data_IF_101533369710
#
_entry.id   IF_101533369710
#
_cell.length_a   1.000
_cell.length_b   1.000
_cell.length_c   1.000
_cell.angle_alpha   90.00
_cell.angle_beta   90.00
_cell.angle_gamma   90.00
#
_symmetry.space_group_name_H-M   'P 1'
#
loop_
_entity.id
_entity.type
_entity.pdbx_description
1 polymer ?
#
# COMPACT_ATOMS: atom_id res chain seq x y z
N UNK A 1 3.33 -25.30 -3.06
CA UNK A 1 4.29 -24.34 -2.53
C UNK A 1 4.09 -22.68 -3.05
N UNK A 2 3.06 -21.94 -2.23
CA UNK A 2 3.26 -21.24 -0.99
C UNK A 2 2.52 -21.95 0.20
N UNK A 3 2.82 -22.21 1.15
CA UNK A 3 2.00 -22.71 2.46
C UNK A 3 1.88 -20.87 2.53
N UNK A 4 1.01 -20.16 2.18
CA UNK A 4 0.68 -18.74 2.98
C UNK A 4 -0.43 -19.36 3.86
N UNK A 5 0.39 -19.14 4.75
CA UNK A 5 -0.51 -19.29 6.44
C UNK A 5 -1.16 -17.99 6.29
N UNK A 6 -2.50 -18.29 6.35
CA UNK A 6 -3.38 -16.90 6.40
C UNK A 6 -3.28 -16.24 7.03
N UNK A 7 -2.47 -15.29 6.49
CA UNK A 7 -1.77 -13.99 7.78
C UNK A 7 -3.26 -13.22 8.26
N UNK A 8 -3.66 -13.00 9.54
CA UNK A 8 -4.70 -12.48 9.51
C UNK A 8 -4.03 -10.90 10.21
N UNK A 9 -4.07 -10.46 8.71
CA UNK A 9 -3.49 -8.91 9.26
C UNK A 9 -4.10 -7.98 10.12
N UNK A 10 -5.37 -8.30 10.22
CA UNK A 10 -5.80 -7.39 11.58
C UNK A 10 -5.33 -7.85 13.31
N UNK A 11 -4.43 -9.26 13.32
CA UNK A 11 -3.64 -9.43 14.11
C UNK A 11 -1.82 -8.35 14.35
N UNK A 12 -1.82 -8.43 13.23
CA UNK A 12 -0.49 -8.10 13.28
C UNK A 12 -0.15 -6.49 14.02
N UNK A 13 0.58 -6.50 14.54
CA UNK A 13 1.03 -4.84 15.23
C UNK A 13 0.85 -3.69 14.17
N UNK A 14 0.86 -2.46 14.66
CA UNK A 14 1.03 -1.40 13.57
C UNK A 14 2.48 -0.96 12.68
N UNK A 15 3.21 -1.68 12.70
CA UNK A 15 4.51 -1.85 12.62
C UNK A 15 5.01 -3.48 12.04
N UNK A 16 4.09 -4.18 11.94
CA UNK A 16 4.35 -5.50 11.73
C UNK A 16 3.74 -5.12 9.89
N UNK A 17 2.10 -4.65 10.05
CA UNK A 17 0.96 -4.71 9.42
C UNK A 17 1.27 -3.75 8.08
N UNK A 18 2.30 -2.69 8.63
CA UNK A 18 2.81 -1.78 7.39
C UNK A 18 4.05 -2.68 6.62
N UNK A 19 4.99 -3.40 7.26
CA UNK A 19 5.76 -4.15 6.65
C UNK A 19 5.30 -5.20 5.60
N UNK A 20 3.70 -6.18 6.39
CA UNK A 20 3.34 -7.01 5.00
C UNK A 20 2.76 -5.95 4.14
N UNK A 21 1.85 -5.03 4.70
CA UNK A 21 1.65 -4.24 2.72
C UNK A 21 2.67 -3.90 2.21
N UNK A 22 4.16 -3.56 2.38
CA UNK A 22 5.24 -3.18 1.75
C UNK A 22 4.93 -5.18 0.45
N UNK A 23 5.12 -5.57 0.81
CA UNK A 23 5.08 -7.10 0.42
C UNK A 23 3.92 -7.81 -0.07
N UNK A 24 2.88 -7.11 0.25
CA UNK A 24 1.81 -6.98 -0.45
C UNK A 24 1.75 -6.15 -1.91
N UNK A 25 2.00 -5.06 -1.22
CA UNK A 25 2.31 -4.16 -2.45
C UNK A 25 3.23 -4.80 -3.57
N UNK A 26 4.34 -5.49 -3.07
CA UNK A 26 5.45 -5.80 -4.09
C UNK A 26 4.91 -6.91 -5.48
N UNK A 27 4.08 -7.64 -4.20
CA UNK A 27 3.29 -9.08 -4.75
C UNK A 27 2.04 -8.42 -5.53
N UNK A 28 1.22 -7.38 -5.92
CA UNK A 28 0.56 -6.92 -6.02
C UNK A 28 -0.96 -7.49 -5.67
N UNK A 29 -0.94 -7.74 -4.43
CA UNK A 29 -2.32 -8.25 -3.85
C UNK A 29 -3.39 -7.42 -3.69
N UNK A 30 -3.93 -7.27 -4.33
CA UNK A 30 -5.47 -6.10 -4.27
C UNK A 30 -6.14 -6.19 -2.88
N UNK A 31 -6.89 -6.88 -2.49
CA UNK A 31 -7.60 -7.27 -1.77
C UNK A 31 -7.42 -7.03 -0.01
N UNK A 32 -5.83 -7.28 0.14
CA UNK A 32 -4.82 -6.85 1.54
C UNK A 32 -4.34 -6.05 1.39
N UNK A 33 -4.50 -5.12 0.27
CA UNK A 33 -3.78 -3.47 0.32
C UNK A 33 -5.13 -2.78 0.49
N UNK A 34 -6.70 -3.20 0.61
CA UNK A 34 -7.14 -2.70 1.13
C UNK A 34 -7.96 -2.72 2.49
N UNK A 35 -7.79 -4.29 2.78
CA UNK A 35 -7.80 -4.38 4.14
C UNK A 35 -6.78 -3.54 4.77
N UNK A 36 -5.98 -3.95 4.55
CA UNK A 36 -4.46 -3.49 5.47
C UNK A 36 -4.79 -1.78 5.67
N UNK A 37 -5.15 -1.21 4.90
CA UNK A 37 -5.69 0.19 4.80
C UNK A 37 -6.84 0.72 5.57
N UNK A 38 -7.92 -0.16 5.26
CA UNK A 38 -9.11 0.10 6.23
C UNK A 38 -8.86 -0.56 7.77
N UNK A 39 -7.67 -1.03 8.14
CA UNK A 39 -7.64 -1.56 9.08
C UNK A 39 -6.94 -1.00 10.30
N UNK A 40 -5.70 -0.29 9.36
CA UNK A 40 -4.72 1.72 9.97
C UNK A 40 -5.63 2.48 9.88
N UNK A 41 -6.94 3.00 8.98
CA UNK A 41 -8.15 3.97 9.41
C UNK A 41 -8.68 3.16 10.79
N UNK A 42 -9.30 2.05 10.96
CA UNK A 42 -9.66 1.47 12.06
C UNK A 42 -8.89 1.98 13.38
N UNK A 43 -7.65 1.77 13.57
CA UNK A 43 -6.35 2.41 14.46
C UNK A 43 -6.49 3.59 15.19
N UNK A 44 -7.61 4.42 13.66
CA UNK A 44 -6.57 5.59 14.05
C UNK A 44 -5.94 6.60 13.09
N UNK A 45 -5.16 5.99 12.56
CA UNK A 45 -4.45 6.46 11.58
C UNK A 45 -5.04 7.51 10.94
N UNK A 46 -4.06 8.70 10.57
CA UNK A 46 -4.60 9.57 9.56
C UNK A 46 -4.34 8.54 8.16
N UNK A 47 -5.14 9.53 7.06
CA UNK A 47 -5.39 9.42 5.89
C UNK A 47 -3.93 9.23 5.29
N UNK A 48 -3.37 10.43 5.42
CA UNK A 48 -2.26 10.92 5.12
C UNK A 48 -0.56 10.04 5.93
N UNK A 49 -0.62 9.83 7.03
CA UNK A 49 -0.05 8.61 7.36
C UNK A 49 -0.03 7.40 6.75
N UNK A 50 -1.01 6.59 6.14
CA UNK A 50 -1.48 5.41 5.43
C UNK A 50 -0.95 5.61 4.51
N UNK A 51 -0.98 6.69 3.74
CA UNK A 51 -0.64 7.03 2.32
C UNK A 51 0.60 7.09 2.36
N UNK A 52 1.68 7.87 3.40
CA UNK A 52 2.86 7.94 3.40
C UNK A 52 3.69 6.90 3.77
N UNK A 53 3.77 6.31 4.66
CA UNK A 53 4.20 5.43 5.55
C UNK A 53 3.82 3.82 5.36
N UNK A 54 2.83 3.97 4.69
CA UNK A 54 2.58 2.16 3.65
C UNK A 54 2.17 2.26 2.67
N UNK A 55 1.66 2.93 1.76
CA UNK A 55 1.44 2.73 0.43
C UNK A 55 2.68 3.25 -0.26
N UNK A 56 3.32 4.72 -0.02
CA UNK A 56 4.50 5.36 -0.82
C UNK A 56 5.47 4.48 -0.40
N UNK A 57 5.46 4.50 0.80
CA UNK A 57 6.89 3.73 1.48
C UNK A 57 7.24 2.02 0.36
N UNK A 58 5.75 1.30 0.35
CA UNK A 58 6.11 -0.13 -0.22
C UNK A 58 6.19 0.66 -2.05
N UNK A 59 5.89 1.45 -2.11
CA UNK A 59 6.17 1.27 -3.77
C UNK A 59 7.80 2.23 -3.65
N UNK A 60 8.10 2.71 -3.05
CA UNK A 60 9.59 3.40 -3.36
C UNK A 60 10.49 2.09 -3.28
N UNK A 61 10.05 1.17 -2.87
CA UNK A 61 10.37 -0.04 -2.81
C UNK A 61 10.64 -0.59 -4.61
N UNK A 62 9.47 -1.51 -4.92
CA UNK A 62 9.14 -1.35 -6.27
C UNK A 62 9.68 -0.53 -7.11
N UNK A 63 9.41 0.68 -6.63
CA UNK A 63 10.35 1.39 -7.94
C UNK A 63 11.92 1.61 -8.19
N UNK A 64 11.87 1.25 -7.02
CA UNK A 64 14.10 0.67 -6.93
C UNK A 64 14.09 -0.54 -7.32
N UNK A 65 13.84 -1.60 -6.93
CA UNK A 65 13.58 -3.05 -7.73
C UNK A 65 13.68 -2.74 -9.89
N UNK A 66 12.62 -2.03 -9.70
CA UNK A 66 12.69 -1.81 -11.09
C UNK A 66 13.79 -1.29 -11.79
N UNK A 67 13.86 -0.16 -11.46
CA UNK A 67 15.40 0.42 -11.64
C UNK A 67 16.87 -0.15 -11.76
N UNK A 68 16.88 -0.90 -10.72
CA UNK A 68 17.83 -2.03 -10.82
C UNK A 68 17.53 -3.15 -11.23
N UNK A 69 16.50 -3.40 -12.21
CA UNK A 69 16.46 -4.40 -12.95
C UNK A 69 16.13 -6.20 -12.89
N UNK A 70 15.30 -5.77 -11.54
CA UNK A 70 15.03 -6.75 -10.33
C UNK A 70 13.77 -6.89 -11.04
N UNK A 71 12.62 -6.15 -11.06
CA UNK A 71 11.16 -6.44 -11.66
C UNK A 71 11.09 -5.83 -13.07
N UNK A 72 10.23 -6.27 -13.57
CA UNK A 72 9.86 -6.32 -14.86
C UNK A 72 8.55 -5.35 -14.85
N UNK A 73 7.84 -4.67 -16.30
CA UNK A 73 7.01 -4.19 -16.58
C UNK A 73 5.74 -4.59 -15.89
N UNK A 74 5.20 -6.13 -16.20
CA UNK A 74 4.17 -6.68 -15.77
C UNK A 74 4.37 -6.73 -14.37
N UNK A 75 4.99 -6.91 -13.28
CA UNK A 75 4.89 -7.26 -12.13
C UNK A 75 4.76 -6.02 -11.93
N UNK A 76 5.50 -4.39 -11.93
CA UNK A 76 5.44 -3.37 -11.78
C UNK A 76 4.04 -2.67 -11.64
N UNK A 77 3.11 -3.14 -12.83
CA UNK A 77 2.13 -3.16 -13.12
C UNK A 77 0.92 -3.56 -12.27
N UNK A 78 1.19 -5.08 -12.00
CA UNK A 78 0.58 -5.40 -10.41
C UNK A 78 0.59 -4.52 -8.88
N UNK A 79 1.47 -4.49 -8.62
CA UNK A 79 2.15 -3.39 -7.41
C UNK A 79 1.07 -2.23 -7.55
N UNK A 80 1.10 -1.28 -8.88
CA UNK A 80 0.47 -0.20 -9.23
C UNK A 80 -1.01 -0.16 -9.30
N UNK A 81 -1.64 -1.46 -9.54
CA UNK A 81 -3.00 -2.04 -9.60
C UNK A 81 -3.34 -1.81 -8.06
N UNK A 82 -2.49 -2.82 -7.29
CA UNK A 82 -2.89 -2.82 -5.62
C UNK A 82 -2.74 -1.36 -4.77
N UNK A 83 -1.90 -0.42 -5.20
CA UNK A 83 -1.67 1.18 -4.86
C UNK A 83 -3.09 2.05 -5.39
N UNK A 84 -3.39 1.56 -6.42
CA UNK A 84 -4.72 2.18 -7.01
C UNK A 84 -5.93 1.87 -6.04
N UNK A 85 -6.26 0.75 -5.81
CA UNK A 85 -7.25 0.45 -4.69
C UNK A 85 -7.09 0.60 -3.50
N UNK A 86 -5.50 0.73 -2.84
CA UNK A 86 -5.43 1.66 -1.31
C UNK A 86 -5.65 3.27 -1.50
N UNK A 87 -5.50 3.49 -2.72
CA UNK A 87 -5.99 4.86 -2.91
C UNK A 87 -7.38 4.98 -3.16
N UNK A 88 -8.34 4.28 -3.93
CA UNK A 88 -9.80 4.42 -3.90
C UNK A 88 -10.11 4.85 -2.27
N UNK A 89 -9.91 4.05 -1.78
CA UNK A 89 -10.45 4.30 -0.12
C UNK A 89 -9.79 5.42 0.37
N UNK A 90 -8.56 5.64 0.25
CA UNK A 90 -7.75 7.18 1.30
C UNK A 90 -8.33 8.43 -0.23
N UNK A 91 -8.61 8.29 -1.05
CA UNK A 91 -8.91 9.74 -1.83
C UNK A 91 -9.60 10.59 -1.35
N UNK A 92 -10.96 10.15 -1.05
CA UNK A 92 -11.88 10.83 -0.43
C UNK A 92 -11.89 11.40 1.13
N UNK A 93 -11.15 10.56 1.89
CA UNK A 93 -10.72 10.92 3.33
C UNK A 93 -9.52 12.01 3.11
N UNK A 94 -8.52 12.12 2.63
CA UNK A 94 -7.40 12.95 2.02
C UNK A 94 -8.00 14.26 1.40
N UNK A 95 -9.18 14.30 0.97
CA UNK A 95 -10.06 15.63 0.31
C UNK A 95 -10.85 16.11 1.39
N UNK A 96 -11.15 15.32 2.43
CA UNK A 96 -11.72 16.27 2.71
C UNK A 96 -10.91 17.11 4.18
N UNK A 97 -9.55 15.79 4.41
CA UNK A 97 -8.71 16.25 5.72
C UNK A 97 -7.89 17.59 4.95
N UNK A 98 -7.87 18.05 4.08
CA UNK A 98 -7.09 19.14 3.04
C UNK A 98 -5.63 19.00 3.02
N UNK A 99 -5.51 17.73 2.73
CA UNK A 99 -4.11 17.03 2.60
C UNK A 99 -3.48 17.33 1.20
N UNK A 100 -2.69 17.82 0.97
CA UNK A 100 -1.85 18.69 0.33
C UNK A 100 -2.05 16.71 -0.84
N UNK A 101 -2.34 17.55 -2.49
CA UNK A 101 -2.27 16.69 -3.16
C UNK A 101 -0.96 16.56 -3.44
N UNK A 102 -0.43 14.89 -3.39
CA UNK A 102 0.90 14.57 -3.75
C UNK A 102 0.50 14.32 -5.18
N UNK A 103 1.35 14.99 -6.27
CA UNK A 103 1.24 15.05 -7.33
C UNK A 103 0.55 15.72 -8.23
N UNK A 104 0.07 16.52 -8.32
CA UNK A 104 0.15 17.48 -10.16
C UNK A 104 0.92 16.62 -11.06
N UNK A 105 -0.53 15.70 -11.57
CA UNK A 105 -0.20 14.90 -12.71
C UNK A 105 0.05 15.93 -13.87
N UNK A 106 0.83 16.16 -14.96
CA UNK A 106 1.02 17.09 -15.70
C UNK A 106 1.20 16.43 -16.43
#
# INVERSE_FOLDING_TARGET
>A
MADEDDIILSELDDEELVLQMHDDLYDGLKEEIEDGVNILLERGWQPYDVLTKALVAGMTIVGADFRDGILFVPEVLLAANAMKAGMAILKPLLAETGAPKVGKMV
#
